data_IF_621751606487
#
_entry.id   IF_621751606487
#
_cell.length_a   1.000
_cell.length_b   1.000
_cell.length_c   1.000
_cell.angle_alpha   90.00
_cell.angle_beta   90.00
_cell.angle_gamma   90.00
#
_symmetry.space_group_name_H-M   'P 1'
#
loop_
_entity.id
_entity.type
_entity.pdbx_description
1 polymer ?
#
# COMPACT_ATOMS: atom_id res chain seq x y z
N UNK A 1 46.53 13.68 -29.97
CA UNK A 1 46.06 14.46 -29.08
C UNK A 1 46.29 13.34 -28.33
N UNK A 2 47.25 12.97 -27.36
CA UNK A 2 47.83 11.68 -26.56
C UNK A 2 46.70 12.01 -25.17
N UNK A 3 45.73 11.30 -24.96
CA UNK A 3 45.34 10.91 -24.50
C UNK A 3 45.69 9.52 -22.96
N UNK A 4 46.29 10.69 -21.81
CA UNK A 4 47.03 9.47 -20.78
C UNK A 4 46.43 8.76 -19.90
N UNK A 5 47.02 7.43 -20.37
CA UNK A 5 46.70 6.12 -20.00
C UNK A 5 46.03 6.30 -18.57
N UNK A 6 46.81 6.74 -17.39
CA UNK A 6 46.55 6.98 -16.12
C UNK A 6 45.22 7.92 -16.19
N UNK A 7 44.89 8.77 -17.06
CA UNK A 7 43.65 9.78 -16.54
C UNK A 7 42.70 9.05 -17.28
N UNK A 8 42.81 7.95 -18.14
CA UNK A 8 41.50 7.30 -18.13
C UNK A 8 41.42 6.50 -17.01
N UNK A 9 42.14 5.79 -16.45
CA UNK A 9 41.86 4.94 -15.38
C UNK A 9 41.41 5.66 -14.25
N UNK A 10 42.23 6.37 -14.01
CA UNK A 10 41.36 7.48 -12.57
C UNK A 10 39.74 7.80 -13.48
N UNK A 11 39.18 8.21 -14.37
CA UNK A 11 38.16 8.35 -14.54
C UNK A 11 37.27 7.23 -14.54
N UNK A 12 37.58 6.25 -14.98
CA UNK A 12 37.00 4.66 -15.09
C UNK A 12 36.75 4.65 -13.06
N UNK A 13 38.05 4.81 -12.42
CA UNK A 13 37.79 4.36 -10.81
C UNK A 13 36.97 5.55 -10.19
N UNK A 14 36.76 7.07 -10.72
CA UNK A 14 35.61 7.13 -9.97
C UNK A 14 34.05 7.16 -10.71
N UNK A 15 33.89 6.92 -11.76
CA UNK A 15 32.71 6.13 -12.50
C UNK A 15 32.10 5.15 -11.64
N UNK A 16 33.40 3.94 -11.66
CA UNK A 16 32.54 2.97 -10.20
C UNK A 16 32.40 3.07 -9.33
N UNK A 17 33.33 3.86 -8.55
CA UNK A 17 33.26 4.39 -6.94
C UNK A 17 31.40 5.30 -6.86
N UNK A 18 30.94 6.04 -8.00
CA UNK A 18 29.51 6.76 -7.98
C UNK A 18 28.37 5.54 -8.72
N UNK A 19 29.13 4.50 -9.17
CA UNK A 19 27.72 3.49 -9.65
C UNK A 19 27.67 2.57 -8.50
N UNK A 20 27.22 3.07 -7.48
CA UNK A 20 26.29 2.47 -6.00
C UNK A 20 25.12 2.61 -6.88
N UNK A 21 24.39 2.03 -7.31
CA UNK A 21 23.44 1.61 -8.00
C UNK A 21 22.08 1.56 -6.87
N UNK A 22 21.34 2.82 -6.67
CA UNK A 22 20.63 2.99 -5.45
C UNK A 22 19.27 2.29 -5.56
N UNK A 23 19.68 0.61 -5.56
CA UNK A 23 18.04 0.23 -5.50
C UNK A 23 17.23 0.25 -4.38
N UNK A 24 16.29 0.69 -4.74
CA UNK A 24 15.10 0.98 -3.05
C UNK A 24 14.79 -0.39 -2.46
N UNK A 25 14.72 -0.58 -1.41
CA UNK A 25 14.42 -1.30 -0.44
C UNK A 25 13.10 -2.12 -0.20
N UNK A 26 12.98 -3.41 -0.04
CA UNK A 26 11.91 -3.93 -0.24
C UNK A 26 10.53 -3.37 1.16
N UNK A 27 11.26 -2.91 1.26
CA UNK A 27 10.29 -1.74 2.70
C UNK A 27 10.18 -0.97 1.94
N UNK A 28 11.25 0.02 1.37
CA UNK A 28 11.00 1.41 0.54
C UNK A 28 9.81 0.99 -0.59
N UNK A 29 10.13 0.44 -1.11
CA UNK A 29 8.88 -0.45 -2.44
C UNK A 29 7.89 -0.69 -2.10
N UNK A 30 7.63 -1.46 -0.90
CA UNK A 30 6.10 -1.82 -0.18
C UNK A 30 5.72 -0.53 0.38
N UNK A 31 6.31 0.55 0.97
CA UNK A 31 5.95 1.75 1.42
C UNK A 31 5.68 2.54 0.42
N UNK A 32 5.63 2.81 -0.89
CA UNK A 32 5.33 3.36 -2.01
C UNK A 32 4.68 2.95 -2.71
N UNK A 33 3.99 1.45 -2.61
CA UNK A 33 3.32 1.17 -2.96
C UNK A 33 1.62 0.92 -2.26
N UNK A 34 1.98 1.07 -0.77
CA UNK A 34 1.14 0.98 -0.05
C UNK A 34 0.53 2.56 -0.34
N UNK A 35 1.38 3.75 -0.70
CA UNK A 35 1.16 4.88 -0.87
C UNK A 35 0.04 5.44 -2.07
N UNK A 36 1.20 4.62 -3.30
CA UNK A 36 0.36 4.93 -4.56
C UNK A 36 0.77 3.62 -5.02
N UNK A 37 -0.22 2.82 -5.04
CA UNK A 37 -0.31 1.61 -5.92
C UNK A 37 -0.85 2.16 -7.56
N UNK A 38 -1.06 1.14 -8.33
CA UNK A 38 -1.70 1.42 -9.65
C UNK A 38 -3.01 1.35 -9.68
N UNK A 39 -3.48 2.09 -8.92
CA UNK A 39 -4.81 2.45 -8.02
C UNK A 39 -4.97 3.22 -6.87
N UNK A 40 -6.18 3.27 -5.99
CA UNK A 40 -6.16 3.92 -4.69
C UNK A 40 -5.35 3.32 -4.06
N UNK A 41 -4.63 4.38 -3.46
CA UNK A 41 -3.90 4.24 -1.70
C UNK A 41 -4.18 3.19 -1.15
N UNK A 42 -3.63 2.55 -0.50
CA UNK A 42 -4.14 1.82 0.70
C UNK A 42 -4.38 2.54 2.18
N UNK A 43 -3.08 3.65 2.15
CA UNK A 43 -3.25 4.45 3.25
C UNK A 43 -4.61 5.39 3.14
N UNK A 44 -5.21 5.43 2.14
CA UNK A 44 -6.33 6.79 1.96
C UNK A 44 -7.50 5.67 2.78
N UNK A 45 -7.53 4.71 3.17
CA UNK A 45 -8.66 3.47 3.37
C UNK A 45 -7.89 3.24 4.81
N UNK A 46 -6.68 2.46 5.21
CA UNK A 46 -6.19 2.24 5.87
C UNK A 46 -5.43 3.07 7.06
N UNK A 47 -4.85 3.70 6.86
CA UNK A 47 -4.62 5.20 7.09
C UNK A 47 -2.94 4.77 7.46
N UNK A 48 -2.13 5.78 7.55
CA UNK A 48 -0.39 5.38 7.61
C UNK A 48 -0.01 4.75 8.15
N UNK A 49 -0.64 4.18 9.04
CA UNK A 49 0.35 3.07 9.89
C UNK A 49 -0.47 1.57 9.73
N UNK A 50 -1.68 1.45 8.70
CA UNK A 50 -2.14 0.54 8.64
C UNK A 50 -3.16 0.37 9.54
N UNK A 51 -3.89 0.67 10.22
CA UNK A 51 -4.49 0.90 11.99
C UNK A 51 -5.91 0.70 11.50
N UNK A 52 -6.33 1.10 9.92
CA UNK A 52 -7.54 1.22 9.70
C UNK A 52 -8.29 2.71 10.12
N UNK A 53 -8.92 3.45 9.25
CA UNK A 53 -9.69 4.25 9.98
C UNK A 53 -11.23 4.35 9.46
N UNK A 54 -11.70 5.33 9.97
CA UNK A 54 -13.03 5.86 9.12
C UNK A 54 -13.25 6.61 7.66
N UNK A 55 -13.58 5.81 6.61
CA UNK A 55 -13.68 6.34 5.09
C UNK A 55 -14.90 6.84 4.96
N UNK A 56 -15.67 6.76 5.55
CA UNK A 56 -17.17 7.69 5.48
C UNK A 56 -18.40 7.37 6.36
N UNK A 57 -18.95 8.64 6.25
CA UNK A 57 -20.08 8.56 7.58
C UNK A 57 -21.59 8.95 6.31
N UNK A 58 -22.49 8.36 6.44
CA UNK A 58 -23.75 8.95 5.55
C UNK A 58 -25.13 8.23 6.02
N UNK A 59 -26.39 9.08 6.52
CA UNK A 59 -27.44 8.61 6.45
C UNK A 59 -28.80 7.97 5.52
N UNK A 60 -28.63 6.99 6.03
CA UNK A 60 -29.51 6.19 5.30
C UNK A 60 -31.21 6.65 5.65
N UNK A 61 -32.22 6.81 5.01
CA UNK A 61 -33.56 6.61 5.33
C UNK A 61 -34.08 5.50 5.45
N UNK A 62 -34.95 4.73 6.36
CA UNK A 62 -35.68 3.92 6.01
C UNK A 62 -37.01 4.11 6.59
N UNK A 63 -37.57 4.02 5.57
CA UNK A 63 -39.19 3.85 5.94
C UNK A 63 -39.90 2.69 6.27
N UNK A 64 -40.62 2.94 7.70
CA UNK A 64 -40.96 1.63 8.03
C UNK A 64 -42.62 1.65 7.82
N UNK A 65 -43.52 0.18 7.72
CA UNK A 65 -44.81 -0.19 7.07
C UNK A 65 -45.57 0.81 8.09
N UNK A 66 -45.50 1.34 8.92
CA UNK A 66 -46.22 2.24 9.70
C UNK A 66 -46.26 3.55 9.47
N UNK A 67 -45.67 3.66 8.50
CA UNK A 67 -45.75 5.31 7.81
C UNK A 67 -44.10 5.74 8.69
N UNK A 68 -43.79 5.59 10.20
CA UNK A 68 -42.54 6.35 10.50
C UNK A 68 -41.19 6.07 9.67
N UNK A 69 -40.24 7.34 9.67
CA UNK A 69 -39.00 7.54 8.56
C UNK A 69 -38.08 7.70 9.77
N UNK A 70 -37.24 6.77 9.66
CA UNK A 70 -35.65 6.76 10.54
C UNK A 70 -34.59 7.31 9.92
N UNK A 71 -33.95 8.02 10.12
CA UNK A 71 -33.02 8.55 9.70
C UNK A 71 -31.10 7.51 10.51
N UNK A 72 -30.61 6.24 9.90
CA UNK A 72 -29.74 5.69 10.43
C UNK A 72 -28.25 6.48 9.73
N UNK A 73 -27.79 6.49 10.91
CA UNK A 73 -26.02 6.95 10.39
C UNK A 73 -25.54 5.38 9.89
N UNK A 74 -24.83 5.38 9.07
CA UNK A 74 -24.21 4.56 8.11
C UNK A 74 -22.38 5.12 8.44
N UNK A 75 -21.61 3.70 9.08
CA UNK A 75 -20.20 4.45 8.80
C UNK A 75 -19.40 2.84 7.87
N UNK A 76 -18.75 3.72 7.33
CA UNK A 76 -17.65 3.19 6.46
C UNK A 76 -16.26 2.99 6.89
N UNK A 77 -16.31 2.13 7.52
CA UNK A 77 -14.95 1.69 8.57
C UNK A 77 -13.64 0.60 7.55
N UNK A 78 -12.57 0.88 7.25
CA UNK A 78 -11.62 -0.29 6.97
C UNK A 78 -10.89 -0.45 8.19
N UNK A 79 -10.66 -1.89 8.31
CA UNK A 79 -9.89 -2.59 9.51
C UNK A 79 -8.61 -2.26 9.82
N UNK A 80 -8.12 -2.83 10.81
CA UNK A 80 -6.81 -2.84 10.87
C UNK A 80 -5.96 -4.21 10.23
N UNK A 81 -4.91 -3.89 9.77
CA UNK A 81 -4.24 -4.76 8.76
C UNK A 81 -2.79 -4.72 8.97
N UNK A 82 -2.47 -4.66 10.21
CA UNK A 82 -1.15 -4.79 10.93
C UNK A 82 -0.66 -6.17 11.20
N UNK A 83 -1.52 -6.95 11.22
CA UNK A 83 -1.58 -8.35 12.10
C UNK A 83 -2.45 -9.48 10.54
N UNK A 84 -2.51 -8.99 9.31
CA UNK A 84 -3.08 -9.89 8.85
C UNK A 84 -2.06 -11.28 7.90
N UNK A 85 -2.59 -12.31 8.38
CA UNK A 85 -1.58 -13.23 7.34
C UNK A 85 -0.89 -12.59 5.54
N UNK A 86 0.12 -13.54 5.31
CA UNK A 86 0.12 -13.11 4.21
C UNK A 86 -0.75 -13.62 3.24
N UNK A 87 -0.95 -14.88 3.10
CA UNK A 87 -2.15 -15.33 2.22
C UNK A 87 -3.62 -14.66 2.62
N UNK A 88 -3.88 -14.42 3.46
CA UNK A 88 -5.25 -13.21 4.15
C UNK A 88 -5.14 -12.08 3.30
N UNK A 89 -3.68 -11.72 2.95
CA UNK A 89 -3.21 -10.02 2.51
C UNK A 89 -3.64 -10.44 1.06
N UNK A 90 -2.70 -11.49 0.18
CA UNK A 90 -3.13 -11.83 -0.87
C UNK A 90 -4.59 -12.22 -0.83
N UNK A 91 -5.19 -12.85 -0.70
CA UNK A 91 -6.74 -12.99 -0.86
C UNK A 91 -7.69 -11.76 -0.87
N UNK A 92 -7.28 -10.96 0.10
CA UNK A 92 -8.33 -9.51 0.16
C UNK A 92 -7.57 -8.70 -1.26
N UNK A 93 -6.38 -8.71 -1.75
CA UNK A 93 -5.94 -7.47 -2.62
C UNK A 93 -6.45 -8.09 -4.11
N UNK A 94 -6.53 -10.16 -4.02
CA UNK A 94 -6.85 -10.26 -5.42
C UNK A 94 -8.46 -11.11 -5.75
N UNK A 95 -9.16 -11.16 -4.76
CA UNK A 95 -10.25 -11.84 -4.69
C UNK A 95 -11.54 -11.07 -5.00
N UNK A 96 -12.55 -11.16 -5.48
CA UNK A 96 -13.63 -10.93 -5.77
C UNK A 96 -14.94 -11.02 -4.62
N UNK A 97 -14.77 -11.85 -3.75
CA UNK A 97 -15.49 -12.92 -2.96
C UNK A 97 -16.83 -12.14 -1.97
N UNK A 98 -16.01 -10.59 -1.81
CA UNK A 98 -17.06 -9.65 -0.78
C UNK A 98 -17.48 -8.59 -1.44
N UNK A 99 -18.53 -8.09 -1.93
CA UNK A 99 -18.70 -6.84 -2.20
C UNK A 99 -18.72 -6.00 -0.93
N UNK A 100 -17.33 -5.45 -1.41
CA UNK A 100 -16.69 -4.52 -0.53
C UNK A 100 -16.35 -2.97 -1.26
N UNK A 101 -16.13 -2.67 -0.51
CA UNK A 101 -15.85 -0.77 -0.62
C UNK A 101 -14.30 -0.79 -0.99
N UNK A 102 -13.60 -2.21 -0.96
CA UNK A 102 -12.18 -2.39 -1.09
C UNK A 102 -11.86 -2.62 -2.47
N UNK A 103 -10.93 -1.44 -3.70
CA UNK A 103 -10.48 -2.03 -4.38
C UNK A 103 -9.79 -3.47 -5.11
N UNK A 104 -9.68 -4.02 -6.37
CA UNK A 104 -8.95 -4.63 -6.05
C UNK A 104 -7.49 -3.87 -6.64
N UNK A 105 -6.52 -5.58 -6.65
CA UNK A 105 -5.43 -4.99 -7.07
C UNK A 105 -4.49 -6.51 -7.99
N UNK A 106 -5.35 -7.12 -8.66
CA UNK A 106 -5.02 -8.13 -9.38
C UNK A 106 -4.02 -7.85 -10.43
N UNK A 107 -3.58 -6.68 -10.66
CA UNK A 107 -2.35 -6.11 -11.33
C UNK A 107 -0.68 -6.12 -10.39
N UNK A 108 -0.86 -6.84 -9.15
CA UNK A 108 0.29 -6.45 -8.47
C UNK A 108 1.05 -7.96 -8.60
N UNK A 109 1.87 -8.39 -8.87
CA UNK A 109 3.06 -8.97 -8.70
C UNK A 109 3.07 -9.61 -7.36
N UNK A 110 3.60 -11.21 -6.92
CA UNK A 110 3.89 -11.96 -5.92
C UNK A 110 4.93 -11.03 -5.03
N UNK A 111 5.79 -10.61 -5.91
CA UNK A 111 6.81 -9.37 -5.04
C UNK A 111 6.31 -8.12 -4.75
N UNK A 112 5.56 -7.50 -5.38
CA UNK A 112 4.79 -6.64 -4.68
C UNK A 112 3.80 -6.86 -4.11
N UNK A 113 3.44 -7.85 -3.75
CA UNK A 113 2.23 -8.36 -2.80
C UNK A 113 3.48 -8.52 -1.48
N UNK A 114 4.60 -9.24 -2.15
CA UNK A 114 5.64 -9.55 -0.60
C UNK A 114 6.01 -8.23 0.01
N UNK A 115 6.47 -7.16 -0.75
CA UNK A 115 6.86 -5.78 -0.59
C UNK A 115 5.89 -5.41 0.45
N UNK A 116 4.47 -5.11 0.10
CA UNK A 116 3.39 -4.11 0.47
C UNK A 116 3.27 -5.21 1.81
N UNK A 117 3.35 -6.68 2.00
CA UNK A 117 2.91 -7.57 3.26
C UNK A 117 4.15 -6.72 4.58
N UNK A 118 5.55 -6.93 4.28
CA UNK A 118 6.57 -6.64 5.15
C UNK A 118 6.18 -4.90 5.35
N UNK A 119 6.20 -3.97 4.42
CA UNK A 119 5.76 -2.76 4.89
C UNK A 119 4.51 -2.09 5.56
N UNK A 120 3.61 -3.23 5.68
CA UNK A 120 2.10 -3.45 6.75
C UNK A 120 2.95 -3.99 8.15
N UNK A 121 3.52 -4.90 8.45
CA UNK A 121 3.90 -5.90 9.52
C UNK A 121 4.68 -4.86 10.40
N UNK A 122 5.77 -4.05 9.43
CA UNK A 122 6.61 -3.34 10.02
C UNK A 122 5.47 -1.87 10.82
N UNK A 123 5.01 -1.71 10.43
CA UNK A 123 4.01 -1.09 11.17
C UNK A 123 3.78 -1.12 12.93
N UNK A 124 3.63 -2.37 13.20
CA UNK A 124 3.01 -2.69 14.08
C UNK A 124 3.74 -2.54 15.47
N UNK A 125 5.23 -2.06 15.56
CA UNK A 125 5.86 -1.61 16.65
C UNK A 125 6.10 0.39 16.48
N UNK A 126 5.26 0.57 15.35
CA UNK A 126 5.32 1.54 15.63
C UNK A 126 4.35 2.93 15.52
N UNK A 127 4.54 3.39 17.11
CA UNK A 127 3.54 4.26 18.38
C UNK A 127 2.81 4.79 17.01
#
# INVERSE_FOLDING_TARGET
MKVNMKRILLFLIITYAFSQDWFITNYEYGKMLYHNPRGISCAKCHGEKAKGKIIAKYYVTKKHKNGTVEKILKVVKAPNIQNVSYDELKERLLHYKYLSVMPKYNYLTKEEIEALYLYIHAQKDKK
#
